data_IF_725327136458
#
_entry.id   IF_725327136458
#
_cell.length_a   1.000
_cell.length_b   1.000
_cell.length_c   1.000
_cell.angle_alpha   90.00
_cell.angle_beta   90.00
_cell.angle_gamma   90.00
#
_symmetry.space_group_name_H-M   'P 1'
#
loop_
_entity.id
_entity.type
_entity.pdbx_description
1 polymer ?
#
# COMPACT_ATOMS: atom_id res chain seq x y z
N UNK A 1 16.88 20.90 -18.33
CA UNK A 1 16.64 19.26 -16.95
C UNK A 1 17.34 19.31 -16.45
N UNK A 2 17.20 18.51 -15.20
CA UNK A 2 18.01 18.18 -14.63
C UNK A 2 18.78 17.35 -14.80
N UNK A 3 20.01 16.97 -14.10
CA UNK A 3 21.23 16.09 -14.23
C UNK A 3 21.05 14.91 -13.65
N UNK A 4 20.46 14.74 -12.45
CA UNK A 4 20.08 13.77 -11.29
C UNK A 4 19.38 12.63 -11.89
N UNK A 5 20.38 11.29 -11.71
CA UNK A 5 20.43 9.93 -12.06
C UNK A 5 18.89 9.43 -11.32
N UNK A 6 18.97 9.75 -9.94
CA UNK A 6 18.34 9.04 -9.10
C UNK A 6 16.98 10.40 -8.27
N UNK A 7 15.50 10.11 -8.21
CA UNK A 7 14.61 10.77 -7.92
C UNK A 7 13.81 10.12 -6.78
N UNK A 8 14.01 10.95 -5.85
CA UNK A 8 12.87 10.53 -5.05
C UNK A 8 11.63 11.74 -4.71
N UNK A 9 10.73 11.22 -4.32
CA UNK A 9 9.53 11.81 -3.73
C UNK A 9 9.70 12.50 -2.39
N UNK A 10 8.91 13.32 -1.28
CA UNK A 10 8.42 12.92 -0.37
C UNK A 10 6.87 13.60 -0.58
N UNK A 11 6.50 13.66 -0.61
CA UNK A 11 4.69 13.92 -0.93
C UNK A 11 3.69 14.02 0.54
N UNK A 12 3.35 14.92 0.84
CA UNK A 12 2.45 15.18 2.14
C UNK A 12 1.26 15.51 2.02
N UNK A 13 0.41 14.95 2.35
CA UNK A 13 -1.45 15.25 2.12
C UNK A 13 -1.43 15.23 0.60
N UNK A 14 -2.74 15.95 0.55
CA UNK A 14 -2.81 15.94 -1.31
C UNK A 14 -1.55 16.16 -2.13
N UNK A 15 -0.55 16.41 -1.78
CA UNK A 15 0.59 16.79 -2.27
C UNK A 15 0.89 15.00 -2.69
N UNK A 16 0.36 14.14 -2.37
CA UNK A 16 0.48 12.46 -3.14
C UNK A 16 -0.56 12.15 -4.47
N UNK A 17 -1.84 12.89 -4.14
CA UNK A 17 -2.33 13.16 -5.70
C UNK A 17 -1.71 14.11 -7.02
N UNK A 18 -0.36 14.75 -6.35
CA UNK A 18 -0.19 15.50 -7.48
C UNK A 18 0.91 14.50 -7.79
N UNK A 19 1.63 14.26 -6.73
CA UNK A 19 2.94 13.35 -7.36
C UNK A 19 2.68 12.44 -8.25
N UNK A 20 1.52 11.51 -8.01
CA UNK A 20 0.85 10.40 -8.47
C UNK A 20 0.57 11.01 -10.19
N UNK A 21 -0.25 11.81 -10.15
CA UNK A 21 -0.70 12.72 -11.22
C UNK A 21 0.59 12.95 -11.96
N UNK A 22 1.34 13.17 -11.88
CA UNK A 22 2.37 13.99 -12.18
C UNK A 22 3.42 12.46 -12.73
N UNK A 23 3.58 11.62 -12.09
CA UNK A 23 4.27 10.19 -12.47
C UNK A 23 3.48 9.90 -13.06
N UNK A 24 1.99 9.46 -13.67
CA UNK A 24 1.30 9.44 -14.32
C UNK A 24 1.03 10.14 -15.75
N UNK A 25 1.38 11.16 -15.77
CA UNK A 25 1.62 12.15 -17.04
C UNK A 25 2.75 12.01 -17.30
N UNK A 26 3.63 11.51 -16.84
CA UNK A 26 5.40 11.85 -17.66
C UNK A 26 6.15 10.52 -17.12
N UNK A 27 5.15 9.45 -16.93
CA UNK A 27 5.80 7.88 -16.62
C UNK A 27 6.98 7.63 -17.45
N UNK A 28 7.01 7.68 -18.87
CA UNK A 28 8.04 7.43 -19.78
C UNK A 28 9.70 8.08 -19.48
N UNK A 29 9.07 8.97 -18.97
CA UNK A 29 10.49 10.24 -18.84
C UNK A 29 10.76 9.99 -17.33
N UNK A 30 10.28 9.83 -16.51
CA UNK A 30 10.34 9.39 -15.46
C UNK A 30 11.18 7.92 -14.50
N UNK A 31 10.42 6.81 -15.50
CA UNK A 31 10.44 5.46 -14.98
C UNK A 31 12.28 5.13 -14.79
N UNK A 32 12.75 5.80 -15.67
CA UNK A 32 14.34 4.87 -15.34
C UNK A 32 15.01 5.60 -14.18
N UNK A 33 14.28 6.59 -13.80
CA UNK A 33 15.32 7.96 -12.81
C UNK A 33 14.38 7.52 -11.38
N UNK A 34 13.35 7.61 -11.36
CA UNK A 34 12.21 7.97 -10.10
C UNK A 34 12.41 6.35 -9.46
N UNK A 35 12.85 6.65 -7.94
CA UNK A 35 13.13 5.60 -7.47
C UNK A 35 11.80 5.15 -6.92
N UNK A 36 11.39 6.03 -5.69
CA UNK A 36 10.33 5.57 -4.88
C UNK A 36 9.69 7.01 -4.27
N UNK A 37 8.49 7.17 -4.15
CA UNK A 37 7.45 7.62 -3.35
C UNK A 37 7.34 7.42 -2.15
N UNK A 38 8.04 8.51 -0.79
CA UNK A 38 7.44 8.23 0.30
C UNK A 38 5.77 9.71 0.79
N UNK A 39 4.98 8.57 0.72
CA UNK A 39 3.83 9.61 1.28
C UNK A 39 3.45 10.03 2.75
N UNK A 40 3.14 10.87 3.16
CA UNK A 40 2.89 11.60 4.55
C UNK A 40 1.48 11.51 4.55
N UNK A 41 0.68 11.11 5.44
CA UNK A 41 -0.58 12.02 5.66
C UNK A 41 -1.58 11.55 4.27
N UNK A 42 -1.24 10.77 3.49
CA UNK A 42 -1.92 11.45 2.31
C UNK A 42 -3.28 10.72 1.88
N UNK A 43 -3.75 11.60 0.78
CA UNK A 43 -4.86 10.97 0.71
C UNK A 43 -5.28 10.43 -0.65
N UNK A 44 -4.22 10.24 -1.43
CA UNK A 44 -4.26 9.84 -2.94
C UNK A 44 -4.77 8.43 -2.74
N UNK A 45 -5.08 7.84 -4.08
CA UNK A 45 -6.38 7.06 -4.14
C UNK A 45 -5.87 5.92 -5.68
N UNK A 46 -5.46 4.93 -5.77
CA UNK A 46 -5.33 4.01 -6.98
C UNK A 46 -6.32 3.84 -7.96
N UNK A 47 -7.47 4.07 -7.75
CA UNK A 47 -8.58 4.30 -8.34
C UNK A 47 -8.66 5.26 -9.28
N UNK A 48 -7.55 6.79 -9.28
CA UNK A 48 -7.24 7.40 -10.30
C UNK A 48 -6.39 7.02 -10.57
N UNK A 49 -5.75 6.41 -10.66
CA UNK A 49 -4.49 5.57 -11.22
C UNK A 49 -5.05 4.74 -12.28
N UNK A 50 -4.73 4.98 -13.49
CA UNK A 50 -5.27 4.91 -15.31
C UNK A 50 -4.22 3.21 -16.06
N UNK A 51 -3.13 3.43 -15.68
CA UNK A 51 -2.32 2.44 -16.13
C UNK A 51 -2.03 1.37 -15.15
N UNK A 52 -2.38 0.22 -15.63
CA UNK A 52 -2.04 -0.84 -14.68
C UNK A 52 -0.63 -1.22 -13.75
N UNK A 53 0.23 -0.73 -15.00
CA UNK A 53 1.77 -0.64 -15.11
C UNK A 53 2.14 -0.07 -13.99
N UNK A 54 1.28 1.45 -13.63
CA UNK A 54 1.47 2.64 -12.86
C UNK A 54 1.09 1.82 -11.10
N UNK A 55 -0.21 1.22 -11.49
CA UNK A 55 -0.73 0.92 -10.51
C UNK A 55 0.53 -0.42 -9.37
N UNK A 56 0.93 -0.88 -10.24
CA UNK A 56 1.74 -1.91 -9.95
C UNK A 56 3.38 -1.09 -9.65
N UNK A 57 4.09 -0.45 -10.09
CA UNK A 57 5.09 0.44 -9.62
C UNK A 57 4.40 1.08 -8.26
N UNK A 58 3.76 2.01 -8.03
CA UNK A 58 3.03 2.41 -6.94
C UNK A 58 2.83 1.21 -5.77
N UNK A 59 2.28 0.05 -5.63
CA UNK A 59 2.79 -1.25 -5.30
C UNK A 59 4.23 -1.25 -4.88
N UNK A 60 5.01 -1.23 -5.37
CA UNK A 60 6.01 -1.88 -5.79
C UNK A 60 7.25 -0.62 -4.81
N UNK A 61 6.99 0.73 -5.17
CA UNK A 61 7.74 1.75 -5.08
C UNK A 61 7.49 2.85 -4.21
N UNK A 62 6.50 2.81 -3.79
CA UNK A 62 6.33 3.62 -2.65
C UNK A 62 5.11 2.99 -1.46
N UNK A 63 5.14 4.01 -0.49
CA UNK A 63 4.64 3.59 0.85
C UNK A 63 3.92 4.97 1.58
N UNK A 64 2.67 4.64 2.30
CA UNK A 64 2.02 6.12 2.78
C UNK A 64 2.03 5.97 4.35
N UNK A 65 2.68 6.96 5.36
CA UNK A 65 2.81 6.83 6.93
C UNK A 65 1.60 8.27 7.07
N UNK A 66 0.97 6.97 7.93
CA UNK A 66 -0.92 7.48 8.20
C UNK A 66 -0.41 7.82 9.96
N UNK A 67 -1.32 8.72 10.03
CA UNK A 67 -2.24 9.18 11.54
C UNK A 67 -2.51 7.87 12.20
N UNK A 68 -1.70 7.39 13.28
CA UNK A 68 -2.86 6.15 13.88
C UNK A 68 -1.62 6.23 15.21
N UNK A 69 -2.22 5.56 16.14
CA UNK A 69 -1.71 5.28 17.47
C UNK A 69 -0.77 3.67 17.49
N UNK A 70 -1.04 2.76 16.40
CA UNK A 70 -0.03 1.92 16.55
C UNK A 70 0.74 1.93 16.73
N UNK A 71 2.13 1.35 16.99
CA UNK A 71 3.48 1.52 16.78
C UNK A 71 3.99 1.67 15.50
N UNK A 72 5.23 2.99 16.04
CA UNK A 72 5.94 2.87 14.19
C UNK A 72 6.10 1.98 13.65
N UNK A 73 5.31 2.35 12.35
CA UNK A 73 5.96 0.85 10.94
C UNK A 73 5.38 -0.20 10.95
N UNK A 74 4.34 -0.09 12.00
CA UNK A 74 3.34 -1.00 11.91
C UNK A 74 2.14 -0.75 10.46
N UNK A 75 1.92 -2.35 10.13
CA UNK A 75 1.31 -2.06 8.28
C UNK A 75 0.36 -1.86 8.92
N UNK A 76 -0.48 -0.58 8.51
CA UNK A 76 -2.36 -0.66 8.74
C UNK A 76 -3.07 -0.97 7.08
N UNK A 77 -3.51 -2.14 7.17
CA UNK A 77 -4.30 -2.28 6.03
C UNK A 77 -5.63 -1.75 4.95
N UNK A 78 -5.33 -0.51 3.90
CA UNK A 78 -6.00 0.10 3.25
C UNK A 78 -5.42 -0.13 1.88
N UNK A 79 -6.16 -0.91 0.89
CA UNK A 79 -6.03 -0.89 0.03
C UNK A 79 -6.67 0.55 -1.25
N UNK A 80 -6.99 1.17 -0.55
CA UNK A 80 -6.92 2.32 -1.10
C UNK A 80 -6.10 2.98 -2.15
N UNK A 81 -5.30 3.02 -1.21
CA UNK A 81 -3.92 3.46 -1.71
C UNK A 81 -2.93 3.08 -2.76
N UNK A 82 -3.17 1.95 -2.82
CA UNK A 82 -2.12 0.89 -3.79
C UNK A 82 -0.52 0.56 -3.27
N UNK A 83 -0.41 0.94 -2.33
CA UNK A 83 0.66 0.83 -1.95
C UNK A 83 0.59 0.66 -0.38
N UNK A 84 1.91 -0.02 0.19
CA UNK A 84 1.78 0.04 2.02
C UNK A 84 1.58 0.69 2.75
N UNK A 85 0.81 0.82 3.45
CA UNK A 85 0.70 1.95 4.88
C UNK A 85 0.98 1.74 5.88
N UNK A 86 1.59 2.30 6.32
CA UNK A 86 2.41 2.13 7.84
C UNK A 86 2.05 3.31 8.70
N UNK A 87 1.94 2.73 10.15
CA UNK A 87 1.85 3.38 11.31
C UNK A 87 3.09 4.86 11.64
N UNK A 88 2.28 6.25 11.70
CA UNK A 88 3.02 7.13 12.30
C UNK A 88 3.51 7.11 13.65
N UNK A 89 2.78 6.82 14.49
CA UNK A 89 2.49 6.30 15.75
C UNK A 89 2.10 8.24 16.34
N UNK A 90 1.34 8.76 15.76
CA UNK A 90 0.79 10.00 16.29
C UNK A 90 -0.21 10.22 16.34
N UNK A 91 -0.90 11.65 16.73
CA UNK A 91 -2.53 11.30 17.10
C UNK A 91 -3.08 12.87 16.05
N UNK A 92 -2.13 13.08 15.57
CA UNK A 92 -2.37 14.46 14.09
C UNK A 92 -1.38 14.03 13.04
N UNK A 93 -2.46 14.50 11.61
CA UNK A 93 -2.01 14.30 10.73
C UNK A 93 -0.58 15.45 10.32
N UNK A 94 -0.75 16.55 11.11
CA UNK A 94 0.78 17.74 10.53
C UNK A 94 1.68 16.92 11.49
N UNK A 95 1.32 15.92 12.74
CA UNK A 95 2.75 15.42 13.23
C UNK A 95 3.49 14.19 11.88
N UNK A 96 2.99 13.45 11.21
CA UNK A 96 3.04 12.33 10.78
C UNK A 96 4.27 12.86 9.86
N UNK A 97 4.97 13.51 9.63
CA UNK A 97 5.77 14.22 8.35
C UNK A 97 7.10 14.18 9.47
N UNK A 98 6.82 14.80 10.64
CA UNK A 98 8.07 15.32 11.29
C UNK A 98 8.24 13.89 12.33
N UNK A 99 7.64 13.04 12.82
CA UNK A 99 7.34 11.72 12.75
C UNK A 99 8.44 10.37 12.52
N UNK A 100 7.86 10.99 10.97
CA UNK A 100 8.50 9.72 9.91
C UNK A 100 9.87 9.87 9.20
N UNK A 101 10.48 11.14 9.04
CA UNK A 101 10.84 11.75 8.33
C UNK A 101 12.62 10.89 8.30
N UNK A 102 13.08 10.74 9.26
CA UNK A 102 14.18 9.62 9.21
C UNK A 102 14.07 8.12 8.96
N UNK A 103 12.95 7.78 9.24
CA UNK A 103 12.56 6.41 8.53
C UNK A 103 12.35 6.65 6.82
N UNK A 104 12.08 7.70 6.67
CA UNK A 104 11.59 8.05 5.35
C UNK A 104 13.26 8.42 4.07
N UNK A 105 14.15 8.90 4.96
CA UNK A 105 15.39 9.16 4.51
C UNK A 105 16.14 7.98 4.45
N UNK A 106 16.06 7.03 5.61
CA UNK A 106 16.28 5.61 6.09
C UNK A 106 16.43 4.80 4.43
N UNK A 107 14.69 4.69 4.34
CA UNK A 107 14.47 4.35 3.29
C UNK A 107 15.30 4.68 2.22
N UNK A 108 15.24 5.69 1.33
CA UNK A 108 15.57 6.40 0.50
C UNK A 108 17.20 5.44 0.31
N UNK A 109 17.76 6.11 1.48
CA UNK A 109 19.33 5.21 1.74
C UNK A 109 19.90 3.70 1.27
N UNK A 110 18.73 2.77 1.39
CA UNK A 110 18.56 1.73 1.41
C UNK A 110 18.46 1.58 -0.16
N UNK A 111 17.27 2.11 -1.01
CA UNK A 111 17.39 2.27 -1.90
C UNK A 111 18.24 2.62 -3.06
N UNK A 112 18.87 3.30 -2.46
CA UNK A 112 20.28 3.68 -3.55
C UNK A 112 21.24 2.26 -3.33
N UNK A 113 21.29 2.25 -2.28
CA UNK A 113 22.29 0.81 -2.02
C UNK A 113 21.62 -0.80 -2.82
N UNK A 114 20.19 -0.99 -3.47
CA UNK A 114 19.75 -2.28 -3.97
C UNK A 114 20.26 -1.63 -4.81
N UNK A 115 20.68 -2.99 -6.26
CA UNK A 115 20.85 -2.78 -7.50
C UNK A 115 19.84 -2.77 -8.16
N UNK A 116 19.81 -2.01 -9.16
CA UNK A 116 18.52 -1.61 -10.00
C UNK A 116 17.83 -2.49 -10.45
N UNK A 117 17.17 -3.35 -10.16
CA UNK A 117 16.75 -4.99 -10.37
C UNK A 117 15.28 -4.43 -11.73
N UNK A 118 14.45 -3.55 -11.14
CA UNK A 118 13.52 -3.61 -11.73
C UNK A 118 13.25 -2.21 -13.29
N UNK A 119 14.60 -2.41 -13.97
CA UNK A 119 14.11 -1.58 -15.09
C UNK A 119 13.56 -2.35 -16.26
N UNK A 120 14.07 -3.65 -16.04
CA UNK A 120 13.98 -4.76 -17.10
C UNK A 120 12.45 -5.37 -16.93
N UNK A 121 11.61 -5.42 -16.00
CA UNK A 121 10.17 -5.69 -15.60
C UNK A 121 9.17 -5.27 -16.15
N UNK A 122 9.65 -3.77 -16.77
CA UNK A 122 8.66 -3.09 -17.26
C UNK A 122 8.29 -2.73 -18.81
N UNK A 123 9.08 -3.23 -19.43
CA UNK A 123 9.10 -3.50 -21.09
C UNK A 123 8.21 -4.32 -21.76
N UNK A 124 7.84 -5.10 -20.92
CA UNK A 124 6.38 -6.38 -21.40
C UNK A 124 5.48 -5.67 -21.23
N UNK A 125 3.86 -5.36 -22.18
CA UNK A 125 3.77 -5.58 -22.27
C UNK A 125 2.10 -6.73 -21.62
N UNK A 126 2.55 -7.55 -21.37
CA UNK A 126 2.49 -9.27 -21.34
C UNK A 126 1.83 -8.95 -19.81
N UNK A 127 0.60 -9.24 -19.44
CA UNK A 127 0.08 -9.49 -18.02
C UNK A 127 0.38 -11.34 -17.55
N UNK A 128 2.00 -11.30 -17.34
CA UNK A 128 1.91 -13.00 -16.64
C UNK A 128 1.57 -13.14 -14.94
N UNK A 129 0.93 -13.81 -14.81
CA UNK A 129 0.47 -14.33 -13.48
C UNK A 129 1.92 -14.53 -12.91
N UNK A 130 3.10 -15.09 -12.96
CA UNK A 130 4.44 -15.27 -12.54
C UNK A 130 4.60 -13.78 -11.80
N UNK A 131 4.20 -11.96 -12.51
CA UNK A 131 4.23 -11.30 -11.67
C UNK A 131 3.87 -11.21 -10.20
N UNK A 132 2.72 -11.97 -10.14
CA UNK A 132 2.26 -12.07 -8.51
C UNK A 132 3.04 -12.32 -8.08
N UNK A 133 3.28 -13.52 -8.13
CA UNK A 133 4.90 -14.58 -7.69
C UNK A 133 5.88 -13.54 -7.28
N UNK A 134 6.29 -12.92 -7.43
CA UNK A 134 7.53 -12.60 -7.62
C UNK A 134 7.23 -11.21 -6.91
N UNK A 135 6.16 -10.59 -7.28
CA UNK A 135 5.70 -9.11 -6.23
C UNK A 135 5.70 -9.80 -4.64
N UNK A 136 4.87 -11.24 -4.89
CA UNK A 136 5.16 -11.71 -2.93
C UNK A 136 6.37 -11.71 -2.19
N UNK A 137 7.52 -12.14 -3.47
CA UNK A 137 8.83 -12.50 -2.74
C UNK A 137 9.57 -11.09 -2.81
N UNK A 138 9.58 -10.11 -3.55
CA UNK A 138 9.94 -9.05 -3.05
C UNK A 138 8.97 -7.99 -2.03
N UNK A 139 8.14 -8.02 -1.82
CA UNK A 139 7.72 -7.27 -0.35
C UNK A 139 7.83 -8.60 0.91
N UNK A 140 8.00 -9.75 0.49
CA UNK A 140 8.77 -10.54 1.91
C UNK A 140 10.06 -9.99 1.94
N UNK A 141 10.92 -9.66 0.88
CA UNK A 141 11.92 -9.31 1.56
C UNK A 141 12.50 -7.94 2.41
N UNK A 142 11.65 -6.95 1.69
CA UNK A 142 11.11 -6.06 1.55
C UNK A 142 10.46 -5.29 3.70
N UNK A 143 9.65 -6.44 3.82
CA UNK A 143 8.98 -6.73 5.36
C UNK A 143 9.61 -6.99 6.38
N UNK A 144 10.84 -7.75 5.81
CA UNK A 144 11.28 -8.53 7.07
C UNK A 144 10.59 -10.10 7.62
N UNK A 145 11.52 -11.14 7.79
CA UNK A 145 10.94 -12.36 8.06
C UNK A 145 9.95 -12.37 8.75
N UNK A 146 9.41 -11.25 9.63
CA UNK A 146 8.57 -11.73 10.79
C UNK A 146 6.85 -12.03 9.84
N UNK A 147 6.31 -11.35 9.09
CA UNK A 147 4.94 -11.33 8.92
C UNK A 147 4.55 -12.55 8.17
N UNK A 148 5.31 -13.09 7.39
CA UNK A 148 5.49 -14.32 6.95
C UNK A 148 4.53 -15.76 7.59
N UNK A 149 5.39 -15.55 8.74
CA UNK A 149 4.96 -17.13 9.73
C UNK A 149 3.47 -16.24 10.36
N UNK A 150 3.39 -15.46 10.59
CA UNK A 150 1.88 -15.26 11.23
C UNK A 150 0.68 -15.63 10.56
N UNK A 151 1.24 -15.38 9.65
CA UNK A 151 -0.26 -15.43 8.33
C UNK A 151 -0.41 -17.22 7.81
N UNK A 152 0.77 -17.89 7.51
CA UNK A 152 1.03 -19.28 7.76
C UNK A 152 0.30 -19.66 8.77
N UNK A 153 0.65 -19.39 9.72
CA UNK A 153 0.15 -19.90 11.63
C UNK A 153 -1.90 -20.25 11.24
N UNK A 154 -2.16 -19.15 10.40
CA UNK A 154 -3.29 -18.62 11.01
C UNK A 154 -4.21 -19.36 9.67
N UNK A 155 -3.97 -19.97 8.40
CA UNK A 155 -4.75 -20.47 7.33
C UNK A 155 -4.05 -22.37 7.97
N UNK A 156 -4.53 -22.35 8.49
CA UNK A 156 -5.14 -23.96 8.87
C UNK A 156 -6.43 -24.06 8.57
N UNK A 157 -6.62 -24.07 6.98
CA UNK A 157 -8.04 -24.69 7.04
C UNK A 157 -8.47 -25.91 7.99
N UNK A 158 -9.19 -25.47 8.70
CA UNK A 158 -10.20 -26.44 9.18
C UNK A 158 -11.26 -26.87 8.72
N UNK A 159 -11.39 -28.32 8.24
CA UNK A 159 -12.53 -28.69 7.21
C UNK A 159 -13.80 -28.15 7.94
N UNK A 160 -14.55 -27.97 6.71
CA UNK A 160 -15.76 -26.59 7.02
C UNK A 160 -16.39 -28.30 6.32
N UNK A 161 -16.88 -28.73 7.22
CA UNK A 161 -18.45 -29.67 7.64
C UNK A 161 -18.57 -30.07 8.65
N UNK A 162 -19.67 -28.93 8.74
CA UNK A 162 -20.82 -29.12 9.54
C UNK A 162 -21.40 -27.41 10.38
N UNK A 163 -22.32 -26.93 9.14
CA UNK A 163 -23.26 -25.60 9.38
C UNK A 163 -24.85 -26.26 9.60
N UNK A 164 -25.68 -26.23 11.03
CA UNK A 164 -26.73 -26.31 10.98
C UNK A 164 -27.49 -25.43 9.99
N UNK A 165 -28.47 -26.03 9.26
CA UNK A 165 -29.75 -25.32 8.75
C UNK A 165 -30.88 -25.21 9.77
N UNK A 166 -30.87 -24.31 10.24
CA UNK A 166 -32.18 -23.86 10.87
C UNK A 166 -32.92 -23.72 10.43
N UNK A 167 -34.56 -24.13 11.01
CA UNK A 167 -35.81 -24.19 9.86
C UNK A 167 -36.54 -22.67 10.44
N UNK A 168 -37.07 -22.36 9.58
CA UNK A 168 -37.91 -20.98 9.31
C UNK A 168 -39.22 -21.11 10.39
N UNK A 169 -39.47 -20.97 11.52
CA UNK A 169 -40.82 -21.30 12.31
C UNK A 169 -41.41 -20.17 12.26
N UNK A 170 -42.52 -20.15 11.61
CA UNK A 170 -43.99 -19.53 11.27
C UNK A 170 -44.77 -19.12 12.52
N UNK A 171 -45.17 -17.64 12.59
CA UNK A 171 -46.83 -17.03 13.53
C UNK A 171 -46.28 -16.85 14.94
N UNK A 172 -46.93 -15.68 14.84
CA UNK A 172 -47.75 -15.39 16.42
C UNK A 172 -47.83 -14.34 16.34
N UNK A 173 -48.77 -13.08 16.30
CA UNK A 173 -49.43 -12.06 16.71
C UNK A 173 -48.78 -11.68 18.08
N UNK A 174 -49.36 -10.24 17.77
CA UNK A 174 -49.00 -8.90 18.81
C UNK A 174 -48.81 -7.02 18.94
N UNK A 175 -49.76 -6.61 19.30
CA UNK A 175 -49.88 -5.08 19.10
C UNK A 175 -49.21 -4.22 19.92
N UNK A 176 -49.49 -3.07 19.57
CA UNK A 176 -48.75 -1.87 20.47
C UNK A 176 -47.98 -1.21 19.54
N UNK A 177 -48.08 0.16 19.03
CA UNK A 177 -48.23 1.61 19.79
C UNK A 177 -46.98 2.44 19.96
N UNK A 178 -47.18 3.70 19.13
CA UNK A 178 -46.93 4.98 19.37
C UNK A 178 -46.03 5.30 19.08
N UNK A 179 -45.55 6.28 17.92
CA UNK A 179 -44.40 7.43 17.44
C UNK A 179 -45.55 8.54 17.38
N UNK A 180 -45.39 10.12 18.63
CA UNK A 180 -45.39 11.22 18.92
C UNK A 180 -43.90 11.36 19.23
#
# INVERSE_FOLDING_TARGET
PSAAQKIFIVANSYGGHCAVDAVQTYFEELKDRLMAIEFAASTHSIDFVKSNRLKIWIRENCRNWLMSDLPIGEEILDARFGCICLSANCEYNEYVTTSVIDYVFDFFVKNLTMPDIYHEAMDDDEYDENILENLDKAQKIFAGDSLVNDVQDKIQFGDYTDCPIYPLSEKGSGSGSGWD
#
